data_IF_140193844606
#
_entry.id   IF_140193844606
#
_cell.length_a   1.000
_cell.length_b   1.000
_cell.length_c   1.000
_cell.angle_alpha   90.00
_cell.angle_beta   90.00
_cell.angle_gamma   90.00
#
_symmetry.space_group_name_H-M   'P 1'
#
loop_
_entity.id
_entity.type
_entity.pdbx_description
1 polymer ?
#
# COMPACT_ATOMS: atom_id res chain seq x y z
N UNK A 1 9.29 2.30 6.54
CA UNK A 1 10.02 3.28 5.64
C UNK A 1 10.40 2.12 4.49
N UNK A 2 10.39 0.75 4.41
CA UNK A 2 10.21 0.13 3.02
C UNK A 2 9.57 0.30 2.17
N UNK A 3 7.54 0.14 3.29
CA UNK A 3 6.80 0.06 2.66
C UNK A 3 6.42 1.03 1.59
N UNK A 4 7.33 2.03 1.53
CA UNK A 4 6.97 3.06 0.52
C UNK A 4 7.60 2.99 -0.97
N UNK A 5 8.56 1.37 -0.88
CA UNK A 5 9.12 1.56 -2.26
C UNK A 5 7.59 0.85 -3.25
N UNK A 6 6.37 0.32 -2.79
CA UNK A 6 5.31 -0.04 -3.23
C UNK A 6 4.98 0.97 -4.44
N UNK A 7 5.13 2.39 -3.75
CA UNK A 7 4.22 3.81 -4.36
C UNK A 7 4.85 3.52 -5.92
N UNK A 8 6.01 4.05 -6.07
CA UNK A 8 7.21 4.17 -7.10
C UNK A 8 6.64 3.05 -8.21
N UNK A 9 6.69 1.99 -7.70
CA UNK A 9 6.43 0.55 -8.32
C UNK A 9 4.66 0.46 -9.59
N UNK A 10 3.93 0.96 -8.19
CA UNK A 10 2.50 0.90 -8.26
C UNK A 10 2.54 2.25 -9.56
N UNK A 11 2.88 3.66 -9.43
CA UNK A 11 3.37 4.52 -10.29
C UNK A 11 3.37 4.30 -11.89
N UNK A 12 4.53 3.30 -11.54
CA UNK A 12 4.94 2.54 -12.94
C UNK A 12 4.44 1.94 -13.60
N UNK A 13 3.59 1.16 -12.86
CA UNK A 13 2.40 -0.29 -13.65
C UNK A 13 1.10 0.94 -13.90
N UNK A 14 0.74 1.89 -13.33
CA UNK A 14 -0.27 2.65 -13.70
C UNK A 14 0.22 3.54 -15.18
N UNK A 15 0.98 4.17 -14.89
CA UNK A 15 1.78 4.38 -16.19
C UNK A 15 1.70 3.78 -17.55
N UNK A 16 2.28 2.65 -17.28
CA UNK A 16 2.55 1.47 -18.57
C UNK A 16 0.87 1.39 -19.15
N UNK A 17 -0.15 1.09 -18.19
CA UNK A 17 -1.42 0.67 -19.00
C UNK A 17 -2.15 2.21 -18.92
N UNK A 18 -1.88 3.05 -18.76
CA UNK A 18 -2.14 4.54 -19.84
C UNK A 18 -2.27 4.48 -21.16
N UNK A 19 -3.56 4.99 -21.59
CA UNK A 19 -3.85 4.57 -23.04
C UNK A 19 -2.85 5.44 -23.32
N UNK A 20 -2.55 5.72 -24.90
CA UNK A 20 -1.22 6.22 -25.61
C UNK A 20 -1.98 7.44 -26.06
N UNK A 21 -3.06 8.04 -26.09
CA UNK A 21 -3.78 9.70 -25.93
C UNK A 21 -3.31 10.18 -25.19
N UNK A 22 -3.06 9.59 -23.54
CA UNK A 22 -2.37 10.28 -22.56
C UNK A 22 -1.23 9.95 -22.00
N UNK A 23 -0.23 9.04 -22.33
CA UNK A 23 0.66 9.27 -22.46
C UNK A 23 1.43 10.46 -23.04
N UNK A 24 2.04 11.68 -22.15
CA UNK A 24 3.09 12.07 -21.87
C UNK A 24 4.20 11.61 -23.14
N UNK A 25 4.33 11.51 -24.24
CA UNK A 25 5.31 10.98 -25.31
C UNK A 25 6.32 9.94 -24.18
N UNK A 26 6.14 8.57 -24.83
CA UNK A 26 6.60 7.40 -24.37
C UNK A 26 8.32 7.96 -23.67
N UNK A 27 8.24 8.44 -22.74
CA UNK A 27 10.23 8.70 -22.47
C UNK A 27 10.69 8.12 -21.25
N UNK A 28 10.77 7.17 -21.61
CA UNK A 28 11.66 5.93 -20.42
C UNK A 28 12.41 6.88 -20.09
N UNK A 29 13.01 8.18 -20.64
CA UNK A 29 13.60 8.66 -19.70
C UNK A 29 12.99 9.63 -18.36
N UNK A 30 11.67 9.98 -18.68
CA UNK A 30 10.85 10.36 -17.28
C UNK A 30 11.40 9.37 -16.27
N UNK A 31 10.63 8.09 -16.58
CA UNK A 31 11.00 7.03 -15.62
C UNK A 31 12.25 7.11 -15.10
N UNK A 32 13.43 7.30 -15.58
CA UNK A 32 14.76 6.98 -15.33
C UNK A 32 14.78 7.79 -14.13
N UNK A 33 14.60 9.22 -14.42
CA UNK A 33 14.57 10.40 -13.78
C UNK A 33 13.96 10.19 -12.51
N UNK A 34 12.98 9.69 -12.52
CA UNK A 34 11.85 9.40 -11.75
C UNK A 34 12.25 8.05 -10.37
N UNK A 35 13.07 7.20 -10.78
CA UNK A 35 13.35 6.32 -10.16
C UNK A 35 15.07 6.51 -9.40
N UNK A 36 15.54 7.25 -10.44
CA UNK A 36 16.96 7.93 -9.74
C UNK A 36 17.10 9.01 -8.84
N UNK A 37 15.83 10.11 -8.87
CA UNK A 37 15.63 10.96 -8.21
C UNK A 37 15.35 10.08 -6.81
N UNK A 38 13.82 9.36 -7.08
CA UNK A 38 13.57 8.16 -5.35
C UNK A 38 14.89 7.72 -5.60
N UNK A 39 15.60 6.96 -5.19
CA UNK A 39 16.79 6.42 -5.17
C UNK A 39 17.51 7.30 -4.20
N UNK A 40 17.81 8.18 -5.26
CA UNK A 40 18.83 9.60 -4.38
C UNK A 40 18.66 9.91 -3.44
N UNK A 41 17.03 10.55 -3.39
CA UNK A 41 16.65 11.32 -1.75
C UNK A 41 16.48 9.75 -0.94
N UNK A 42 15.90 8.81 -1.22
CA UNK A 42 16.24 7.62 -0.42
C UNK A 42 17.67 7.27 0.58
N UNK A 43 18.76 7.32 -0.64
CA UNK A 43 20.29 6.73 0.04
C UNK A 43 20.31 8.56 1.10
N UNK A 44 20.15 9.48 0.67
CA UNK A 44 20.14 10.91 1.35
C UNK A 44 19.54 10.61 2.92
N UNK A 45 18.08 10.30 2.47
CA UNK A 45 18.13 10.47 4.19
C UNK A 45 17.69 9.42 4.94
N UNK A 46 18.45 8.15 4.41
CA UNK A 46 18.71 6.66 5.32
C UNK A 46 20.04 6.89 5.21
N UNK A 47 20.63 7.26 6.42
CA UNK A 47 21.93 6.92 6.39
C UNK A 47 22.48 5.15 6.85
N UNK A 48 21.64 4.91 6.98
CA UNK A 48 21.88 3.03 6.92
C UNK A 48 22.24 2.47 5.87
N UNK A 49 21.77 2.81 4.70
CA UNK A 49 22.66 2.70 3.07
C UNK A 49 23.81 3.17 2.60
N UNK A 50 24.46 4.26 3.32
CA UNK A 50 25.49 4.70 2.73
C UNK A 50 26.90 3.73 3.25
N UNK A 51 26.74 2.69 4.14
CA UNK A 51 28.27 1.82 4.03
C UNK A 51 28.13 0.58 2.97
N UNK A 52 27.26 0.22 3.21
CA UNK A 52 26.89 -1.09 1.89
C UNK A 52 25.26 -1.00 1.17
N UNK A 53 25.19 0.19 0.52
CA UNK A 53 23.62 -0.09 -0.07
C UNK A 53 22.50 -0.74 -0.89
N UNK A 54 23.24 -1.49 -1.23
CA UNK A 54 22.51 -3.03 -1.80
C UNK A 54 22.27 -3.81 -1.26
N UNK A 55 23.15 -4.76 0.02
CA UNK A 55 23.20 -5.54 1.23
C UNK A 55 22.58 -5.08 1.99
N UNK A 56 22.63 -3.71 2.30
CA UNK A 56 21.61 -2.96 3.52
C UNK A 56 20.06 -2.79 3.21
N UNK A 57 20.09 -2.53 1.74
CA UNK A 57 18.65 -2.57 1.26
C UNK A 57 17.71 -4.09 1.03
N UNK A 58 18.75 -4.84 0.74
CA UNK A 58 18.14 -6.37 0.89
C UNK A 58 17.90 -7.08 1.77
N UNK A 59 18.62 -6.93 2.60
CA UNK A 59 18.42 -7.40 3.97
C UNK A 59 17.58 -6.35 5.28
N UNK A 60 17.06 -5.54 4.84
CA UNK A 60 16.14 -4.49 5.63
C UNK A 60 14.42 -5.27 4.77
N UNK A 61 14.67 -5.65 3.53
CA UNK A 61 13.19 -6.12 2.98
C UNK A 61 13.52 -6.98 3.50
N UNK A 62 14.26 -7.81 3.57
CA UNK A 62 14.01 -9.33 4.36
C UNK A 62 13.56 -9.67 5.64
N UNK A 63 14.06 -8.69 6.45
CA UNK A 63 13.82 -7.88 7.66
C UNK A 63 12.59 -7.25 8.13
N UNK A 64 11.67 -6.85 6.79
CA UNK A 64 10.85 -6.28 7.16
C UNK A 64 9.48 -7.35 6.91
N UNK A 65 9.73 -8.48 6.24
CA UNK A 65 9.02 -9.56 6.35
C UNK A 65 9.13 -10.59 7.27
N UNK A 66 10.18 -10.39 7.85
CA UNK A 66 9.87 -11.42 8.87
C UNK A 66 10.87 -10.11 10.37
N UNK A 67 10.48 -9.25 11.02
CA UNK A 67 11.32 -8.67 11.95
C UNK A 67 11.38 -10.06 12.98
N UNK A 68 12.68 -9.79 13.68
CA UNK A 68 12.75 -11.15 14.62
C UNK A 68 12.77 -10.14 15.99
N UNK A 69 11.36 -10.19 16.74
CA UNK A 69 11.46 -9.76 17.88
C UNK A 69 12.38 -10.19 18.80
N UNK A 70 13.44 -9.59 19.37
CA UNK A 70 14.52 -9.68 20.04
C UNK A 70 14.08 -10.10 21.58
N UNK A 71 12.18 -9.38 21.82
CA UNK A 71 11.73 -9.05 22.71
C UNK A 71 10.69 -10.11 23.24
N UNK A 72 10.44 -10.75 24.17
CA UNK A 72 9.47 -11.53 24.80
C UNK A 72 8.64 -10.77 25.37
N UNK A 73 7.69 -9.83 24.68
CA UNK A 73 6.41 -9.48 25.16
C UNK A 73 5.20 -9.83 24.12
N UNK A 74 4.24 -9.85 25.23
CA UNK A 74 3.14 -10.27 24.98
C UNK A 74 2.16 -9.34 24.78
N UNK A 75 0.82 -9.04 23.40
CA UNK A 75 -0.03 -7.57 23.40
C UNK A 75 -1.39 -8.66 23.85
N UNK A 76 -1.84 -7.55 24.76
CA UNK A 76 -3.04 -7.90 25.34
C UNK A 76 -4.48 -7.41 23.86
N UNK A 77 -4.90 -8.46 23.28
CA UNK A 77 -5.34 -7.93 22.06
C UNK A 77 -6.98 -9.30 22.72
N UNK A 78 -8.06 -8.09 22.36
CA UNK A 78 -9.32 -9.01 22.90
C UNK A 78 -9.66 -9.58 24.46
N UNK A 79 -8.70 -9.23 25.18
CA UNK A 79 -8.42 -9.41 26.42
C UNK A 79 -7.91 -11.33 26.64
N UNK A 80 -7.17 -11.67 25.76
CA UNK A 80 -5.80 -12.59 25.60
C UNK A 80 -4.88 -11.76 24.91
N UNK A 81 -3.30 -12.27 25.82
CA UNK A 81 -2.26 -12.17 25.75
C UNK A 81 -1.52 -13.19 24.57
N UNK A 82 -0.68 -12.08 23.17
CA UNK A 82 -0.61 -12.68 21.97
C UNK A 82 0.53 -12.87 21.81
N UNK A 83 0.98 -13.67 21.34
CA UNK A 83 2.95 -13.00 20.84
C UNK A 83 2.69 -12.38 19.48
N UNK A 84 3.74 -11.11 18.97
CA UNK A 84 3.47 -10.41 17.95
C UNK A 84 3.40 -11.48 17.18
N UNK A 85 3.84 -12.54 16.82
CA UNK A 85 4.15 -13.13 15.24
C UNK A 85 2.86 -13.94 15.66
N UNK A 86 1.95 -14.64 16.11
CA UNK A 86 0.72 -14.86 16.17
C UNK A 86 -0.86 -14.40 16.42
N UNK A 87 -0.76 -12.95 15.66
CA UNK A 87 -1.56 -11.92 15.64
C UNK A 87 -2.78 -12.51 14.29
N UNK A 88 -3.90 -12.08 14.59
CA UNK A 88 -5.13 -12.79 14.00
C UNK A 88 -5.16 -11.84 12.75
N UNK A 89 -5.38 -11.95 11.27
CA UNK A 89 -5.60 -11.28 10.46
C UNK A 89 -6.89 -9.98 10.23
N UNK A 90 -7.24 -10.52 11.40
CA UNK A 90 -8.22 -9.58 11.40
C UNK A 90 -8.05 -8.41 13.15
N UNK A 91 -6.54 -8.49 13.30
CA UNK A 91 -5.82 -7.51 13.82
C UNK A 91 -5.94 -6.42 13.57
N UNK A 92 -5.38 -5.95 12.39
CA UNK A 92 -5.29 -4.52 12.09
C UNK A 92 -6.71 -4.01 12.22
N UNK A 93 -7.86 -4.58 11.33
CA UNK A 93 -9.26 -4.07 11.45
C UNK A 93 -10.00 -3.28 12.71
N UNK A 94 -9.60 -4.47 13.68
CA UNK A 94 -9.80 -4.07 14.58
C UNK A 94 -9.85 -2.55 15.32
N UNK A 95 -8.36 -2.41 15.45
CA UNK A 95 -7.64 -1.36 16.08
C UNK A 95 -7.71 -0.15 14.88
N UNK A 96 -7.81 0.01 14.08
CA UNK A 96 -8.46 1.11 13.02
C UNK A 96 -10.04 1.24 13.25
N UNK A 97 -10.64 0.59 13.40
CA UNK A 97 -12.09 0.54 13.72
C UNK A 97 -12.66 0.98 15.31
N UNK A 98 -11.29 0.72 16.60
CA UNK A 98 -11.57 0.86 17.71
C UNK A 98 -11.17 2.60 17.78
N UNK A 99 -9.72 3.30 16.96
CA UNK A 99 -8.91 4.16 16.97
C UNK A 99 -9.72 5.31 16.21
N UNK A 100 -10.15 4.99 14.95
CA UNK A 100 -10.41 6.30 13.94
C UNK A 100 -12.03 6.84 14.61
N UNK A 101 -12.29 7.50 14.60
CA UNK A 101 -13.71 8.08 14.91
C UNK A 101 -14.61 8.27 14.06
N UNK A 102 -15.82 7.48 14.39
CA UNK A 102 -16.81 6.78 13.92
C UNK A 102 -17.32 7.77 12.84
N UNK A 103 -17.56 8.95 12.88
CA UNK A 103 -17.87 9.45 11.59
C UNK A 103 -16.64 9.45 10.41
N UNK A 104 -15.73 9.78 10.11
CA UNK A 104 -14.74 9.17 9.63
C UNK A 104 -14.79 7.60 9.29
N UNK A 105 -15.06 6.62 10.06
CA UNK A 105 -15.71 5.27 9.58
C UNK A 105 -16.60 5.61 8.71
N UNK A 106 -17.94 5.96 8.76
CA UNK A 106 -18.69 6.07 7.68
C UNK A 106 -18.30 6.50 6.61
N UNK A 107 -17.69 7.76 6.71
CA UNK A 107 -17.08 8.10 5.23
C UNK A 107 -16.39 7.07 4.38
N UNK A 108 -15.32 6.50 5.23
CA UNK A 108 -14.59 5.52 4.57
C UNK A 108 -15.28 4.66 3.94
N UNK A 109 -16.32 3.76 4.80
CA UNK A 109 -17.57 2.65 4.07
C UNK A 109 -18.30 3.23 3.13
N UNK A 110 -18.30 4.66 3.15
CA UNK A 110 -19.40 4.86 1.76
C UNK A 110 -18.42 5.18 0.90
N UNK A 111 -17.06 6.10 1.06
CA UNK A 111 -16.28 5.89 -0.13
C UNK A 111 -16.23 4.44 -0.95
N UNK A 112 -15.96 3.76 0.12
CA UNK A 112 -15.48 2.81 -0.53
C UNK A 112 -16.71 1.93 -1.35
N UNK A 113 -18.22 1.94 -0.80
CA UNK A 113 -19.50 1.52 -1.29
C UNK A 113 -19.30 2.51 -2.77
N UNK A 114 -19.19 3.29 -2.49
CA UNK A 114 -19.34 4.24 -4.08
C UNK A 114 -18.30 3.61 -5.27
N UNK A 115 -16.52 3.79 -4.90
CA UNK A 115 -15.71 3.08 -5.45
C UNK A 115 -16.12 1.73 -5.80
N UNK A 116 -16.90 0.91 -5.38
CA UNK A 116 -17.11 -0.40 -5.51
C UNK A 116 -18.17 -0.47 -6.58
N UNK A 117 -19.59 0.23 -6.52
CA UNK A 117 -20.61 0.16 -7.29
C UNK A 117 -20.23 1.06 -8.52
N UNK A 118 -19.00 1.80 -8.82
CA UNK A 118 -18.32 2.38 -9.90
C UNK A 118 -17.93 1.06 -10.47
N UNK A 119 -17.13 0.32 -10.12
CA UNK A 119 -16.22 -0.71 -10.38
C UNK A 119 -17.14 -1.94 -10.89
N UNK A 120 -17.90 -2.00 -10.32
CA UNK A 120 -19.10 -3.23 -10.17
C UNK A 120 -19.57 -3.55 -11.64
N UNK A 121 -20.22 -1.48 -12.00
CA UNK A 121 -20.80 -1.38 -13.33
C UNK A 121 -19.95 -0.82 -14.03
N UNK A 122 -18.50 -0.98 -13.99
CA UNK A 122 -17.24 -0.32 -15.20
C UNK A 122 -17.31 -2.05 -15.79
N UNK A 123 -17.12 -3.22 -14.62
CA UNK A 123 -16.61 -4.51 -15.48
C UNK A 123 -17.55 -5.29 -15.90
N UNK A 124 -19.15 -5.37 -14.95
CA UNK A 124 -20.17 -5.76 -16.09
C UNK A 124 -19.94 -5.32 -17.46
N UNK A 125 -19.62 -4.14 -18.09
CA UNK A 125 -20.11 -3.59 -19.28
C UNK A 125 -18.88 -4.14 -19.43
N UNK A 126 -17.97 -3.98 -18.97
CA UNK A 126 -16.02 -4.92 -19.58
C UNK A 126 -16.52 -6.19 -20.09
N UNK A 127 -17.33 -7.04 -19.57
CA UNK A 127 -17.62 -8.54 -19.80
C UNK A 127 -18.20 -8.78 -21.41
N UNK A 128 -19.14 -7.66 -21.76
CA UNK A 128 -19.82 -7.45 -23.03
C UNK A 128 -18.85 -6.23 -24.57
N UNK A 129 -17.76 -5.66 -24.31
CA UNK A 129 -16.39 -5.02 -24.93
C UNK A 129 -15.58 -5.85 -25.09
N UNK A 130 -14.81 -6.46 -25.79
CA UNK A 130 -13.47 -6.76 -26.26
C UNK A 130 -12.24 -6.53 -25.61
N UNK A 131 -12.46 -4.92 -25.39
CA UNK A 131 -11.24 -4.55 -25.04
C UNK A 131 -11.05 -3.92 -23.54
N UNK A 132 -10.20 -5.33 -23.32
CA UNK A 132 -9.64 -5.12 -22.06
C UNK A 132 -8.84 -3.57 -21.47
N UNK A 133 -9.77 -2.73 -21.04
CA UNK A 133 -8.86 -1.78 -20.79
C UNK A 133 -9.46 -1.45 -19.26
N UNK A 134 -8.68 -1.43 -17.96
CA UNK A 134 -8.41 -1.13 -16.96
C UNK A 134 -9.00 -0.02 -16.41
N UNK A 135 -9.43 0.97 -16.97
CA UNK A 135 -10.00 2.19 -16.68
C UNK A 135 -10.62 3.39 -18.33
N UNK A 136 -11.82 3.45 -17.99
CA UNK A 136 -11.98 4.61 -19.18
C UNK A 136 -11.49 6.29 -19.45
N UNK A 137 -11.64 6.64 -17.73
CA UNK A 137 -11.39 8.26 -17.53
C UNK A 137 -10.52 8.01 -16.35
N UNK A 138 -10.01 9.14 -16.61
CA UNK A 138 -8.68 9.66 -15.79
C UNK A 138 -9.14 9.40 -13.92
N UNK A 139 -10.55 9.59 -13.82
CA UNK A 139 -10.93 9.29 -12.20
C UNK A 139 -11.05 8.19 -11.85
N UNK A 140 -11.65 7.31 -12.99
CA UNK A 140 -11.40 5.97 -12.24
C UNK A 140 -9.90 5.06 -11.92
N UNK A 141 -8.75 6.18 -13.03
CA UNK A 141 -7.61 5.41 -12.92
C UNK A 141 -7.51 6.12 -11.31
N UNK A 142 -6.99 7.32 -11.59
CA UNK A 142 -7.07 7.54 -10.07
C UNK A 142 -7.79 7.25 -8.77
N UNK A 143 -8.88 7.20 -8.96
CA UNK A 143 -9.65 5.93 -7.63
C UNK A 143 -9.21 4.63 -7.40
N UNK A 144 -8.91 4.32 -8.57
CA UNK A 144 -8.49 2.61 -8.50
C UNK A 144 -6.73 2.94 -7.89
N UNK A 145 -5.80 3.82 -8.17
CA UNK A 145 -4.64 4.09 -7.89
C UNK A 145 -4.27 4.42 -6.20
N UNK A 146 -5.59 5.19 -5.73
CA UNK A 146 -5.73 5.23 -4.18
C UNK A 146 -6.31 4.32 -3.40
N UNK A 147 -7.49 3.61 -3.81
CA UNK A 147 -7.60 2.40 -3.53
C UNK A 147 -6.78 1.24 -3.19
N UNK A 148 -5.60 1.13 -4.04
CA UNK A 148 -4.52 0.15 -4.36
C UNK A 148 -3.64 0.58 -3.45
N UNK A 149 -3.49 1.86 -3.45
CA UNK A 149 -2.30 2.77 -2.29
C UNK A 149 -2.80 2.46 -0.86
N UNK A 150 -4.26 2.19 -0.56
CA UNK A 150 -4.59 1.68 1.13
C UNK A 150 -4.11 -0.12 1.34
N UNK A 151 -5.13 -0.99 0.15
CA UNK A 151 -5.46 -1.97 0.09
C UNK A 151 -3.95 -2.85 -0.05
N UNK A 152 -3.18 -2.31 -0.76
CA UNK A 152 -1.61 -3.24 -1.37
C UNK A 152 -1.02 -3.41 0.06
N UNK A 153 -0.66 -2.67 1.09
CA UNK A 153 0.09 -2.94 2.12
C UNK A 153 -0.67 -3.53 3.04
N UNK A 154 -1.56 -3.25 3.25
CA UNK A 154 -2.72 -4.01 4.46
C UNK A 154 -2.37 -5.89 4.17
N UNK A 155 -2.52 -5.87 2.38
CA UNK A 155 -2.55 -7.02 2.04
C UNK A 155 -1.77 -8.00 2.04
N UNK A 156 0.12 -7.37 2.06
CA UNK A 156 1.18 -7.59 2.35
C UNK A 156 0.88 -8.10 3.73
N UNK A 157 1.10 -6.95 4.36
CA UNK A 157 0.80 -7.09 5.90
C UNK A 157 0.38 -8.47 6.65
N UNK A 158 -0.88 -8.45 6.12
CA UNK A 158 -2.02 -10.04 6.57
C UNK A 158 -1.17 -11.16 5.64
N UNK A 159 -0.81 -11.44 4.36
CA UNK A 159 -0.26 -12.58 3.51
C UNK A 159 1.12 -12.86 4.25
N UNK A 160 1.74 -12.21 4.46
CA UNK A 160 3.41 -12.01 5.11
C UNK A 160 3.34 -12.57 6.58
N UNK A 161 2.21 -12.56 7.15
CA UNK A 161 2.33 -12.32 9.01
C UNK A 161 2.58 -11.05 9.36
N UNK A 162 3.16 -10.28 8.63
CA UNK A 162 4.46 -9.14 9.47
C UNK A 162 3.64 -9.12 11.00
N UNK A 163 4.65 -9.19 11.94
CA UNK A 163 4.68 -8.63 13.25
C UNK A 163 4.38 -7.20 13.20
N UNK A 164 3.01 -6.82 13.86
CA UNK A 164 2.73 -5.75 14.07
C UNK A 164 2.79 -5.60 15.96
N UNK A 165 2.87 -4.46 16.62
CA UNK A 165 2.71 -3.93 17.72
C UNK A 165 2.30 -2.83 17.71
N UNK A 166 1.74 -2.74 19.19
CA UNK A 166 0.89 -0.76 19.46
C UNK A 166 -0.40 -1.00 18.72
N UNK A 167 -1.07 -1.63 18.32
CA UNK A 167 -2.35 -1.11 17.62
C UNK A 167 -1.80 -1.34 15.75
N UNK A 168 -2.03 -0.30 14.99
CA UNK A 168 -2.00 -0.29 13.72
C UNK A 168 -0.98 0.94 13.24
N UNK A 169 0.05 1.19 14.42
CA UNK A 169 0.55 2.55 13.96
C UNK A 169 1.44 2.56 12.87
N UNK A 170 2.24 1.05 12.49
CA UNK A 170 3.03 0.61 11.24
C UNK A 170 2.22 0.81 10.07
N UNK A 171 0.88 0.53 10.12
CA UNK A 171 0.24 1.62 9.04
C UNK A 171 -0.06 3.00 8.68
N UNK A 172 0.35 3.63 9.37
CA UNK A 172 -0.56 5.04 9.47
C UNK A 172 -0.16 5.73 8.30
N UNK A 173 0.77 5.04 7.20
CA UNK A 173 1.41 5.63 6.50
C UNK A 173 0.41 5.15 5.26
N UNK A 174 -0.83 4.63 5.66
CA UNK A 174 -1.87 3.86 4.43
C UNK A 174 -3.22 5.42 4.55
N UNK A 175 -2.92 5.89 5.59
CA UNK A 175 -4.57 7.04 6.12
C UNK A 175 -5.01 7.79 5.32
N UNK A 176 -3.63 8.78 4.26
CA UNK A 176 -3.86 9.68 3.85
C UNK A 176 -4.62 9.39 2.79
N UNK A 177 -4.99 8.01 2.06
CA UNK A 177 -5.36 7.47 1.11
C UNK A 177 -6.98 7.17 1.57
N UNK A 178 -7.23 7.45 2.28
CA UNK A 178 -8.61 7.08 3.00
C UNK A 178 -9.55 8.44 2.88
N UNK A 179 -8.53 9.73 2.99
CA UNK A 179 -9.16 11.07 3.14
C UNK A 179 -9.58 11.87 2.36
#
# INVERSE_FOLDING_TARGET
RIMGIYLPVLTYIFYVFLPDDQKFKKNINFFLYFFLGYFLILYITWPFLWLNPLENFFSILKESASYPIHWDFEILYLGNYLSPENLPWHYFFIWFLSTTPIIFVFIIFFGIFIFLKQYFNFFLKITFDKNLKLWKTYDQMTSLFIFLCFFIPIFFVITLNSTLYNGWRHLYFVYPFLI
#
